data_IF_070165035039
#
_entry.id   IF_070165035039
#
_cell.length_a   1.000
_cell.length_b   1.000
_cell.length_c   1.000
_cell.angle_alpha   90.00
_cell.angle_beta   90.00
_cell.angle_gamma   90.00
#
_symmetry.space_group_name_H-M   'P 1'
#
loop_
_entity.id
_entity.type
_entity.pdbx_description
1 polymer ?
#
# COMPACT_ATOMS: atom_id res chain seq x y z
N UNK A 1 5.62 7.07 23.82
CA UNK A 1 5.04 6.31 22.95
C UNK A 1 5.14 4.38 22.83
N UNK A 2 5.49 4.24 24.22
CA UNK A 2 5.59 2.38 24.17
C UNK A 2 3.88 1.77 24.90
N UNK A 3 3.18 2.94 25.42
CA UNK A 3 1.87 2.42 26.01
C UNK A 3 0.58 2.32 25.00
N UNK A 4 0.92 2.76 23.95
CA UNK A 4 -0.11 2.14 22.57
C UNK A 4 -0.20 0.49 21.84
N UNK A 5 1.11 -0.10 22.42
CA UNK A 5 1.65 -1.12 21.76
C UNK A 5 1.15 -1.87 23.52
N UNK A 6 0.98 -1.82 24.58
CA UNK A 6 0.90 -2.86 25.47
C UNK A 6 -0.23 -3.44 25.56
N UNK A 7 -1.54 -2.11 24.85
CA UNK A 7 -2.39 -2.55 25.20
C UNK A 7 -3.22 -3.36 23.91
N UNK A 8 -2.45 -3.35 23.21
CA UNK A 8 -3.18 -3.80 21.84
C UNK A 8 -2.50 -5.57 22.01
N UNK A 9 -1.41 -5.71 22.42
CA UNK A 9 -0.32 -7.01 22.94
C UNK A 9 -1.13 -7.79 24.29
N UNK A 10 -2.19 -7.12 25.56
CA UNK A 10 -2.85 -7.53 26.11
C UNK A 10 -3.95 -7.92 25.36
N UNK A 11 -4.60 -7.47 24.47
CA UNK A 11 -5.92 -7.92 23.83
C UNK A 11 -5.48 -9.26 22.86
N UNK A 12 -4.79 -8.83 22.39
CA UNK A 12 -4.21 -10.10 21.62
C UNK A 12 -4.04 -11.32 22.44
N UNK A 13 -3.53 -11.88 23.95
CA UNK A 13 -3.68 -12.28 24.84
C UNK A 13 -5.02 -13.73 24.43
N UNK A 14 -6.04 -12.91 24.51
CA UNK A 14 -7.39 -13.45 24.48
C UNK A 14 -7.58 -14.38 23.72
N UNK A 15 -6.94 -13.92 22.52
CA UNK A 15 -7.05 -15.40 21.10
C UNK A 15 -5.95 -16.11 21.63
N UNK A 16 -6.49 -17.61 21.24
CA UNK A 16 -5.43 -18.69 21.38
C UNK A 16 -4.68 -18.88 19.70
N UNK A 17 -4.78 -17.96 19.65
CA UNK A 17 -3.77 -17.78 17.77
C UNK A 17 -3.09 -16.62 18.19
N UNK A 18 -1.47 -16.86 18.65
CA UNK A 18 -0.54 -15.92 18.89
C UNK A 18 0.12 -14.92 17.69
N UNK A 19 -0.47 -15.76 16.40
CA UNK A 19 0.40 -15.73 15.10
C UNK A 19 -0.87 -14.79 13.98
N UNK A 20 -1.90 -14.49 14.60
CA UNK A 20 -2.57 -13.03 14.44
C UNK A 20 -1.70 -11.48 14.59
N UNK A 21 -1.12 -11.56 13.88
CA UNK A 21 -0.24 -10.13 13.58
C UNK A 21 -1.51 -9.17 13.86
N UNK A 22 -1.64 -8.45 14.79
CA UNK A 22 -1.96 -7.09 15.22
C UNK A 22 -2.34 -6.06 14.08
N UNK A 23 -3.22 -7.06 13.14
CA UNK A 23 -3.49 -6.32 12.10
C UNK A 23 -4.42 -4.52 12.43
N UNK A 24 -3.69 -3.46 11.78
CA UNK A 24 -4.18 -2.65 12.08
C UNK A 24 -5.22 -1.61 11.58
N UNK A 25 -5.76 -2.36 10.79
CA UNK A 25 -6.87 -2.89 9.84
C UNK A 25 -8.01 -3.92 10.07
N UNK A 26 -8.28 -4.39 11.51
CA UNK A 26 -8.81 -5.06 11.84
C UNK A 26 -10.40 -4.41 11.83
N UNK A 27 -11.18 -4.56 10.49
CA UNK A 27 -12.34 -4.03 10.33
C UNK A 27 -13.83 -4.82 11.62
N UNK A 28 -14.02 -3.29 11.93
CA UNK A 28 -15.75 -3.60 13.07
C UNK A 28 -16.31 -3.71 12.03
N UNK A 29 -17.36 -5.07 12.49
CA UNK A 29 -18.48 -5.25 11.61
C UNK A 29 -19.39 -4.07 12.05
N UNK A 30 -19.72 -2.77 12.24
CA UNK A 30 -20.81 -2.01 12.69
C UNK A 30 -22.18 -1.80 12.17
N UNK A 31 -22.58 -2.77 11.00
CA UNK A 31 -23.64 -2.74 10.14
C UNK A 31 -24.38 -4.06 11.03
N UNK A 32 -23.38 -4.80 11.72
CA UNK A 32 -24.25 -6.17 12.20
C UNK A 32 -25.40 -6.19 13.40
N UNK A 33 -25.74 -4.94 13.71
CA UNK A 33 -27.33 -4.82 14.46
C UNK A 33 -28.05 -3.70 13.74
N UNK A 34 -27.85 -3.54 12.34
CA UNK A 34 -28.25 -2.52 11.55
C UNK A 34 -29.32 -3.83 10.79
N UNK A 35 -30.56 -3.15 10.63
CA UNK A 35 -31.39 -4.49 9.43
C UNK A 35 -30.58 -4.15 8.14
N UNK A 36 -30.87 -5.11 7.15
CA UNK A 36 -30.13 -4.95 6.16
C UNK A 36 -31.08 -4.15 5.03
N UNK A 37 -30.84 -2.81 4.48
CA UNK A 37 -32.51 -2.71 3.68
C UNK A 37 -32.16 -3.66 2.37
N UNK A 38 -31.45 -4.39 2.17
CA UNK A 38 -31.37 -5.98 0.92
C UNK A 38 -32.54 -6.63 1.83
N UNK A 39 -33.49 -7.24 0.98
CA UNK A 39 -34.65 -8.56 0.83
C UNK A 39 -33.89 -9.91 1.25
N UNK A 40 -32.84 -10.11 1.00
CA UNK A 40 -31.63 -11.29 0.82
C UNK A 40 -30.60 -10.99 1.51
N UNK A 41 -30.42 -11.55 2.71
CA UNK A 41 -28.80 -11.68 3.15
C UNK A 41 -27.95 -11.80 2.26
N UNK A 42 -26.95 -11.58 2.51
CA UNK A 42 -25.65 -11.10 1.61
C UNK A 42 -24.77 -12.87 2.21
N UNK A 43 -24.94 -13.62 0.99
CA UNK A 43 -24.08 -15.02 1.29
C UNK A 43 -22.46 -14.85 0.89
N UNK A 44 -22.33 -13.86 0.69
CA UNK A 44 -21.07 -13.62 0.72
C UNK A 44 -19.98 -13.72 2.02
N UNK A 45 -19.01 -14.09 2.14
CA UNK A 45 -18.02 -13.86 3.22
C UNK A 45 -16.58 -13.70 3.02
N UNK A 46 -15.92 -12.94 3.50
CA UNK A 46 -14.89 -12.26 3.25
C UNK A 46 -13.87 -13.42 4.11
N UNK A 47 -12.69 -14.13 3.70
CA UNK A 47 -11.65 -14.85 4.48
C UNK A 47 -10.40 -15.22 4.16
N UNK A 48 -9.69 -14.49 5.19
CA UNK A 48 -8.10 -14.56 5.02
C UNK A 48 -7.51 -15.42 5.47
N UNK A 49 -6.20 -15.63 4.51
CA UNK A 49 -5.11 -16.28 4.92
C UNK A 49 -3.77 -16.03 5.18
N UNK A 50 -2.58 -16.59 4.64
CA UNK A 50 -1.53 -15.88 5.05
C UNK A 50 -1.45 -14.41 4.57
N UNK A 51 -0.45 -13.66 4.58
CA UNK A 51 0.26 -12.48 4.68
C UNK A 51 -0.44 -11.50 4.02
N UNK A 52 -2.16 -11.71 4.56
CA UNK A 52 -3.29 -10.61 4.10
C UNK A 52 -3.74 -10.62 2.68
N UNK A 53 -3.61 -12.23 2.42
CA UNK A 53 -4.50 -13.32 1.37
C UNK A 53 -5.83 -12.87 1.02
N UNK A 54 -6.53 -12.39 0.98
CA UNK A 54 -8.00 -12.43 1.23
C UNK A 54 -8.71 -12.70 -0.22
N UNK A 55 -9.67 -13.67 -0.05
CA UNK A 55 -10.46 -13.78 -0.80
C UNK A 55 -12.56 -14.04 -0.47
N UNK A 56 -12.73 -14.07 -1.64
CA UNK A 56 -14.23 -14.01 -1.24
C UNK A 56 -14.93 -15.30 -1.58
N UNK A 57 -15.70 -15.78 -0.69
CA UNK A 57 -16.47 -16.91 -1.00
C UNK A 57 -18.28 -17.22 -0.75
N UNK A 58 -18.52 -18.16 -1.19
CA UNK A 58 -19.94 -18.06 -1.19
C UNK A 58 -20.56 -18.73 -0.66
N UNK A 59 -21.49 -19.00 0.57
CA UNK A 59 -22.18 -19.25 1.41
C UNK A 59 -23.26 -20.24 1.19
N UNK A 60 -23.50 -21.30 0.34
CA UNK A 60 -24.38 -21.84 -0.23
C UNK A 60 -25.23 -22.48 0.49
N UNK A 61 -24.89 -23.40 1.60
CA UNK A 61 -25.32 -23.91 2.57
C UNK A 61 -26.06 -23.22 3.74
N UNK A 62 -25.97 -21.50 3.74
CA UNK A 62 -26.08 -21.03 4.71
C UNK A 62 -25.63 -21.18 6.62
N UNK A 63 -24.60 -21.59 6.20
CA UNK A 63 -23.75 -22.36 7.40
C UNK A 63 -23.96 -20.58 8.12
N UNK A 64 -24.44 -20.73 9.61
CA UNK A 64 -23.43 -20.11 10.51
C UNK A 64 -22.32 -19.50 10.64
N UNK A 65 -21.87 -18.51 10.05
CA UNK A 65 -20.23 -18.14 10.72
C UNK A 65 -20.47 -17.23 10.97
N UNK A 66 -19.10 -17.02 12.03
CA UNK A 66 -19.30 -15.41 12.85
C UNK A 66 -17.53 -14.53 12.32
N UNK A 67 -17.62 -14.05 12.47
CA UNK A 67 -16.04 -12.72 12.30
C UNK A 67 -15.40 -14.25 13.39
N UNK A 68 -13.92 -14.13 12.90
CA UNK A 68 -12.42 -14.87 13.44
C UNK A 68 -13.13 -16.26 13.31
N UNK A 69 -14.03 -16.97 12.90
CA UNK A 69 -14.48 -18.41 12.57
C UNK A 69 -13.45 -18.84 11.78
N UNK A 70 -12.82 -20.20 12.02
CA UNK A 70 -11.51 -20.71 11.27
C UNK A 70 -12.56 -21.74 10.02
N UNK A 71 -12.39 -21.29 9.00
CA UNK A 71 -13.40 -22.28 8.06
C UNK A 71 -12.66 -22.75 6.61
N UNK A 72 -13.44 -24.24 6.26
CA UNK A 72 -12.71 -24.69 5.35
C UNK A 72 -13.26 -24.58 3.74
N UNK A 73 -12.79 -23.55 3.16
CA UNK A 73 -13.03 -23.66 1.86
C UNK A 73 -11.83 -24.16 0.24
N UNK A 74 -13.19 -24.41 -0.72
CA UNK A 74 -12.84 -24.41 -1.83
C UNK A 74 -11.15 -24.14 -2.21
N UNK A 75 -10.60 -24.63 -2.64
CA UNK A 75 -8.84 -24.38 -2.62
C UNK A 75 -9.09 -23.52 -4.21
N UNK A 76 -8.14 -22.54 -4.64
CA UNK A 76 -7.54 -21.74 -5.59
C UNK A 76 -7.51 -22.47 -6.88
N UNK A 77 -7.08 -23.67 -6.60
CA UNK A 77 -7.04 -24.45 -8.06
C UNK A 77 -8.25 -25.94 -8.43
N UNK A 78 -9.16 -25.30 -7.57
CA UNK A 78 -10.74 -26.28 -7.46
C UNK A 78 -10.03 -27.83 -6.85
N UNK A 79 -9.06 -28.09 -6.55
CA UNK A 79 -8.34 -29.23 -6.09
C UNK A 79 -7.81 -29.21 -4.62
N UNK A 80 -8.36 -30.40 -3.95
CA UNK A 80 -8.50 -29.76 -2.33
C UNK A 80 -9.45 -29.00 -1.85
N UNK A 81 -8.95 -28.53 -0.75
CA UNK A 81 -9.29 -27.62 0.91
C UNK A 81 -8.38 -26.84 0.66
N UNK A 82 -8.71 -25.33 1.06
CA UNK A 82 -8.14 -24.53 2.02
C UNK A 82 -8.49 -24.09 3.53
N UNK A 83 -7.75 -23.59 3.97
CA UNK A 83 -8.65 -23.05 5.26
C UNK A 83 -7.70 -21.58 5.80
N UNK A 84 -9.15 -20.65 6.17
CA UNK A 84 -8.86 -19.30 6.89
C UNK A 84 -9.64 -19.23 7.47
N UNK A 85 -9.45 -17.76 8.02
CA UNK A 85 -10.20 -17.29 8.93
C UNK A 85 -11.22 -16.21 8.40
N UNK A 86 -11.85 -16.31 9.01
CA UNK A 86 -13.37 -15.04 8.81
C UNK A 86 -12.97 -13.72 8.96
N UNK A 87 -12.78 -12.88 8.25
CA UNK A 87 -12.86 -11.18 8.61
C UNK A 87 -13.92 -10.54 8.60
N UNK A 88 -14.77 -11.02 7.46
CA UNK A 88 -16.17 -10.08 7.07
C UNK A 88 -17.07 -10.31 6.80
N UNK A 89 -18.37 -10.82 6.95
CA UNK A 89 -19.77 -11.30 6.36
C UNK A 89 -21.00 -10.53 6.43
N UNK A 90 -21.87 -10.95 5.49
CA UNK A 90 -22.89 -9.99 5.30
C UNK A 90 -22.77 -8.80 4.36
N UNK A 91 -23.73 -7.99 4.58
CA UNK A 91 -23.80 -6.75 4.35
C UNK A 91 -22.26 -5.91 3.33
N UNK A 92 -21.29 -5.79 4.83
CA UNK A 92 -19.81 -4.92 4.97
C UNK A 92 -19.02 -6.12 3.47
N UNK A 93 -19.37 -7.17 3.18
CA UNK A 93 -18.63 -7.92 1.93
C UNK A 93 -19.34 -7.68 0.62
N UNK A 94 -20.54 -7.53 0.64
CA UNK A 94 -21.21 -6.59 -1.06
C UNK A 94 -20.81 -5.25 -1.12
N UNK A 95 -20.39 -4.84 0.08
CA UNK A 95 -19.95 -2.95 -0.29
C UNK A 95 -18.73 -3.48 -1.24
N UNK A 96 -17.80 -4.05 -0.25
CA UNK A 96 -16.61 -4.45 -1.01
C UNK A 96 -16.28 -5.29 -2.17
N UNK A 97 -17.73 -6.01 -2.33
CA UNK A 97 -17.25 -6.61 -3.83
C UNK A 97 -17.89 -4.94 -4.70
N UNK A 98 -18.65 -4.32 -4.47
CA UNK A 98 -18.96 -3.01 -5.07
C UNK A 98 -18.04 -2.44 -5.44
N UNK A 99 -17.55 -1.81 -4.30
CA UNK A 99 -16.42 -0.89 -4.04
C UNK A 99 -14.88 -1.50 -5.24
N UNK A 100 -14.75 -3.04 -4.90
CA UNK A 100 -13.85 -3.33 -5.81
C UNK A 100 -13.67 -3.69 -7.43
N UNK A 101 -15.58 -3.68 -7.33
CA UNK A 101 -15.63 -3.61 -9.24
C UNK A 101 -15.71 -5.18 -9.41
N UNK A 102 -15.79 -6.37 -8.48
CA UNK A 102 -15.59 -7.46 -8.25
C UNK A 102 -16.38 -8.10 -9.25
N UNK A 103 -16.48 -8.76 -10.61
CA UNK A 103 -17.55 -9.51 -11.22
C UNK A 103 -18.12 -10.37 -10.71
N UNK A 104 -19.34 -10.56 -9.90
CA UNK A 104 -20.01 -11.80 -9.41
C UNK A 104 -19.99 -13.52 -9.75
N UNK A 105 -20.21 -12.82 -11.24
CA UNK A 105 -20.13 -14.30 -11.75
C UNK A 105 -18.43 -14.76 -11.93
N UNK A 106 -17.62 -14.46 -11.52
CA UNK A 106 -16.25 -14.75 -11.23
C UNK A 106 -16.20 -15.33 -9.82
N UNK A 107 -17.33 -15.24 -9.03
CA UNK A 107 -16.82 -15.57 -7.26
C UNK A 107 -18.04 -17.13 -7.60
N UNK A 108 -16.91 -18.08 -7.67
CA UNK A 108 -18.02 -19.42 -7.69
C UNK A 108 -17.10 -20.14 -6.68
N UNK A 109 -16.38 -19.95 -5.91
CA UNK A 109 -15.22 -20.69 -4.64
C UNK A 109 -16.57 -20.77 -3.56
N UNK A 110 -16.74 -21.88 -3.02
CA UNK A 110 -17.53 -22.30 -1.45
C UNK A 110 -16.86 -22.24 -0.37
N UNK A 111 -17.60 -22.03 0.53
CA UNK A 111 -17.26 -22.49 2.22
C UNK A 111 -18.09 -23.69 2.22
N UNK A 112 -17.09 -24.94 2.77
CA UNK A 112 -17.55 -26.16 2.76
C UNK A 112 -18.16 -26.41 4.37
N UNK A 113 -17.15 -25.84 5.11
CA UNK A 113 -17.77 -26.03 6.43
C UNK A 113 -16.86 -25.02 7.58
N UNK A 114 -17.54 -25.10 8.47
CA UNK A 114 -16.15 -24.92 9.84
C UNK A 114 -15.39 -25.54 10.38
N UNK A 115 -14.22 -25.27 10.18
CA UNK A 115 -13.16 -26.26 10.07
C UNK A 115 -13.25 -27.26 11.20
N UNK A 116 -12.92 -28.40 11.72
CA UNK A 116 -12.93 -29.62 12.52
C UNK A 116 -11.51 -28.91 13.38
N UNK A 117 -11.59 -29.41 15.03
CA UNK A 117 -10.22 -29.08 15.58
C UNK A 117 -9.25 -30.09 15.17
N UNK A 118 -9.85 -30.79 14.64
CA UNK A 118 -8.42 -31.92 13.73
C UNK A 118 -7.71 -31.33 12.38
N UNK A 119 -8.58 -30.56 11.89
CA UNK A 119 -8.14 -29.87 10.23
C UNK A 119 -7.51 -28.40 11.02
N UNK A 120 -7.71 -27.95 11.81
CA UNK A 120 -6.86 -26.47 12.60
C UNK A 120 -5.77 -27.26 12.96
N UNK A 121 -5.36 -28.50 13.37
CA UNK A 121 -4.16 -28.59 14.43
C UNK A 121 -3.26 -29.01 13.18
N UNK A 122 -3.53 -29.53 12.17
CA UNK A 122 -2.93 -29.84 10.84
C UNK A 122 -2.38 -29.06 10.00
N UNK A 123 -3.17 -27.85 10.31
CA UNK A 123 -3.03 -26.37 9.68
C UNK A 123 -1.86 -25.35 10.26
N UNK A 124 -2.14 -25.59 11.77
CA UNK A 124 -0.94 -24.93 12.72
C UNK A 124 -0.06 -25.61 12.89
N UNK A 125 0.26 -26.71 12.20
CA UNK A 125 1.75 -28.03 12.37
C UNK A 125 2.11 -27.51 11.25
N UNK A 126 1.56 -26.95 9.74
CA UNK A 126 1.95 -26.79 8.31
C UNK A 126 2.72 -25.25 8.50
N UNK A 127 1.86 -24.52 9.50
CA UNK A 127 2.34 -23.14 8.83
C UNK A 127 3.43 -22.89 10.25
N UNK A 128 3.98 -23.95 11.17
CA UNK A 128 4.90 -23.64 11.59
C UNK A 128 6.37 -24.32 10.77
N UNK A 129 6.41 -25.02 9.68
CA UNK A 129 7.25 -26.11 9.30
C UNK A 129 7.03 -24.82 7.81
N UNK A 130 6.73 -24.08 7.51
CA UNK A 130 6.90 -22.93 6.37
C UNK A 130 8.20 -22.06 6.66
N UNK A 131 8.51 -21.80 7.70
CA UNK A 131 9.78 -21.14 8.01
C UNK A 131 10.95 -21.96 7.44
N UNK A 132 10.77 -23.58 8.35
CA UNK A 132 12.10 -24.27 7.95
C UNK A 132 12.39 -24.71 6.44
N UNK A 133 10.95 -24.82 5.76
CA UNK A 133 11.21 -25.29 4.22
C UNK A 133 11.43 -24.27 3.86
N UNK A 134 10.74 -23.31 4.02
CA UNK A 134 11.70 -21.47 3.40
C UNK A 134 13.08 -22.12 3.15
N UNK A 135 14.02 -21.77 4.25
CA UNK A 135 15.32 -21.96 4.46
C UNK A 135 15.53 -23.09 3.55
N UNK A 136 15.43 -24.41 4.04
CA UNK A 136 15.75 -25.30 2.96
C UNK A 136 15.86 -25.16 1.19
N UNK A 137 14.62 -24.54 0.76
CA UNK A 137 14.50 -24.34 -0.27
C UNK A 137 15.51 -22.86 -0.85
N UNK A 138 15.24 -22.00 -0.23
CA UNK A 138 16.92 -21.07 -0.37
C UNK A 138 18.44 -21.75 -0.61
N UNK A 139 18.17 -22.68 0.29
CA UNK A 139 19.73 -23.65 0.21
C UNK A 139 19.93 -24.29 -0.71
N UNK A 140 18.93 -24.67 -1.76
CA UNK A 140 19.03 -25.24 -3.09
C UNK A 140 18.68 -24.54 -4.10
N UNK A 141 18.13 -23.56 -4.21
CA UNK A 141 17.78 -22.63 -5.11
C UNK A 141 19.66 -21.82 -5.11
N UNK A 142 20.00 -21.57 -4.60
CA UNK A 142 21.54 -21.44 -3.83
C UNK A 142 22.52 -22.26 -4.72
N UNK A 143 22.30 -23.77 -4.30
CA UNK A 143 23.16 -24.73 -4.76
C UNK A 143 22.98 -24.76 -6.49
N UNK A 144 21.99 -24.38 -6.71
CA UNK A 144 21.76 -24.90 -8.28
C UNK A 144 22.31 -23.02 -9.12
N UNK A 145 22.91 -22.35 -8.33
CA UNK A 145 23.17 -21.37 -9.20
C UNK A 145 21.83 -20.78 -10.00
N UNK A 146 20.84 -20.52 -9.27
CA UNK A 146 19.47 -19.73 -9.80
C UNK A 146 19.34 -18.06 -9.26
N UNK A 147 19.27 -17.27 -9.96
CA UNK A 147 19.10 -16.07 -9.98
C UNK A 147 17.75 -15.78 -9.81
N UNK A 148 17.52 -16.16 -8.28
CA UNK A 148 16.16 -15.72 -7.96
C UNK A 148 16.19 -15.63 -6.50
N UNK A 149 15.47 -14.66 -5.69
CA UNK A 149 14.74 -14.81 -4.21
C UNK A 149 14.07 -15.35 -3.51
N UNK A 150 13.75 -16.71 -3.50
CA UNK A 150 12.55 -17.04 -2.65
C UNK A 150 12.24 -16.25 -1.40
N UNK A 151 11.01 -15.81 -1.45
CA UNK A 151 10.45 -14.12 -0.13
C UNK A 151 10.26 -15.64 0.55
N UNK A 152 9.16 -16.25 0.55
CA UNK A 152 8.06 -17.21 1.33
C UNK A 152 7.75 -18.18 0.68
N UNK A 153 7.03 -18.75 1.87
CA UNK A 153 6.48 -20.71 1.17
C UNK A 153 5.13 -20.62 2.48
N UNK A 154 4.06 -21.17 1.54
CA UNK A 154 2.39 -20.90 2.18
C UNK A 154 2.30 -22.61 1.61
N UNK A 155 1.94 -23.34 2.53
CA UNK A 155 0.95 -24.70 2.42
C UNK A 155 -0.49 -24.27 1.82
N UNK A 156 -0.87 -25.07 1.14
CA UNK A 156 -2.70 -24.87 1.49
C UNK A 156 -3.36 -26.14 2.92
N UNK A 157 -4.23 -25.66 3.09
CA UNK A 157 -4.64 -26.34 3.80
C UNK A 157 -5.32 -27.89 4.31
N UNK A 158 -4.84 -28.42 3.38
CA UNK A 158 -4.68 -30.10 2.85
C UNK A 158 -3.11 -30.22 3.15
N UNK A 159 -2.15 -29.40 2.93
CA UNK A 159 -1.24 -29.51 3.03
C UNK A 159 -0.77 -30.59 2.26
N UNK A 160 -1.20 -31.15 1.15
CA UNK A 160 -0.91 -31.73 -0.33
C UNK A 160 -0.60 -30.46 -1.29
N UNK A 161 -0.19 -29.39 -1.42
CA UNK A 161 0.70 -28.07 -1.99
C UNK A 161 1.19 -27.21 -1.35
N UNK A 162 2.51 -26.60 -1.86
CA UNK A 162 3.15 -25.67 -1.62
C UNK A 162 3.65 -24.71 -1.96
N UNK A 163 3.47 -23.66 -2.23
CA UNK A 163 3.11 -22.17 -3.11
C UNK A 163 4.66 -21.72 -2.29
N UNK A 164 5.59 -21.32 -3.52
CA UNK A 164 6.78 -20.64 -3.09
C UNK A 164 6.84 -19.73 -4.07
N UNK A 165 6.76 -18.18 -2.77
CA UNK A 165 7.03 -16.90 -3.78
C UNK A 165 8.16 -16.65 -4.03
N UNK A 166 8.21 -16.18 -5.04
CA UNK A 166 10.01 -16.21 -5.39
C UNK A 166 10.12 -14.46 -6.16
N UNK A 167 11.04 -13.37 -5.97
CA UNK A 167 11.20 -12.66 -7.24
C UNK A 167 12.52 -12.84 -8.17
N UNK A 168 12.61 -12.67 -9.05
CA UNK A 168 13.47 -12.60 -10.27
C UNK A 168 13.81 -11.09 -11.22
N UNK A 169 14.87 -10.75 -11.87
CA UNK A 169 14.64 -10.02 -12.89
C UNK A 169 14.48 -10.69 -14.07
N UNK A 170 14.80 -11.63 -14.61
CA UNK A 170 14.57 -12.40 -15.71
C UNK A 170 13.77 -13.66 -15.46
N UNK A 171 13.42 -14.11 -16.39
CA UNK A 171 12.52 -15.48 -16.47
C UNK A 171 13.70 -16.72 -16.48
N UNK A 172 13.03 -17.55 -15.13
CA UNK A 172 14.63 -18.17 -14.58
C UNK A 172 13.70 -19.79 -14.82
N UNK A 173 14.71 -20.74 -15.36
CA UNK A 173 14.26 -22.31 -15.25
C UNK A 173 14.38 -22.92 -13.99
N UNK A 174 13.22 -22.99 -13.63
CA UNK A 174 13.12 -24.15 -12.01
C UNK A 174 12.51 -25.20 -12.02
N UNK A 175 12.86 -25.98 -13.21
CA UNK A 175 12.45 -27.59 -13.58
C UNK A 175 13.57 -28.14 -12.60
N UNK A 176 14.60 -28.17 -12.48
CA UNK A 176 15.31 -28.81 -11.97
C UNK A 176 15.06 -28.69 -9.91
N UNK A 177 14.73 -27.27 -10.04
CA UNK A 177 14.48 -27.06 -8.33
C UNK A 177 12.96 -27.58 -8.01
N UNK A 178 12.04 -27.78 -9.05
CA UNK A 178 10.92 -28.08 -8.88
C UNK A 178 11.08 -29.79 -8.44
N UNK A 179 11.61 -30.73 -9.12
CA UNK A 179 11.89 -32.07 -8.92
C UNK A 179 12.77 -32.41 -7.78
N UNK A 180 13.85 -31.47 -7.38
CA UNK A 180 14.70 -31.60 -5.91
C UNK A 180 13.51 -31.19 -4.83
N UNK A 181 12.81 -30.24 -5.00
CA UNK A 181 11.84 -29.78 -4.02
C UNK A 181 10.95 -30.39 -3.50
N UNK A 182 9.88 -31.43 -4.42
CA UNK A 182 8.96 -32.40 -4.81
C UNK A 182 9.50 -33.34 -3.98
N UNK A 183 10.64 -33.87 -4.18
CA UNK A 183 11.02 -35.26 -4.19
C UNK A 183 11.27 -35.35 -2.02
N UNK A 184 11.89 -34.29 -1.42
CA UNK A 184 12.07 -33.90 -0.82
C UNK A 184 10.68 -33.71 0.50
N UNK A 185 9.39 -32.60 0.29
CA UNK A 185 8.65 -32.61 0.17
C UNK A 185 7.31 -33.65 0.39
N UNK A 186 7.10 -34.71 -0.83
CA UNK A 186 6.62 -35.53 -1.03
C UNK A 186 5.11 -34.77 -1.10
N UNK A 187 4.69 -33.76 -2.01
CA UNK A 187 3.90 -32.83 -2.16
C UNK A 187 3.86 -31.92 -3.45
N UNK A 188 2.65 -31.60 -3.96
CA UNK A 188 2.85 -31.25 -4.80
C UNK A 188 4.00 -29.32 -4.80
N UNK A 189 4.57 -28.84 -6.11
CA UNK A 189 5.25 -27.77 -5.64
C UNK A 189 4.47 -26.74 -6.44
N UNK A 190 4.38 -25.57 -6.38
CA UNK A 190 3.79 -24.08 -6.90
C UNK A 190 5.08 -23.40 -7.06
N UNK A 191 5.82 -22.76 -7.87
CA UNK A 191 6.23 -21.67 -8.04
C UNK A 191 5.82 -20.38 -8.61
N UNK A 192 5.22 -19.58 -7.57
CA UNK A 192 4.75 -18.03 -7.83
C UNK A 192 5.90 -16.87 -7.88
N UNK A 193 5.72 -16.44 -9.64
CA UNK A 193 6.44 -14.97 -9.24
C UNK A 193 5.80 -14.10 -8.65
N UNK A 194 6.62 -13.25 -7.76
CA UNK A 194 5.87 -11.74 -7.29
C UNK A 194 6.71 -10.34 -7.61
N UNK A 195 6.29 -9.25 -7.78
CA UNK A 195 6.90 -8.02 -7.82
C UNK A 195 7.60 -7.69 -6.80
N UNK A 196 8.81 -6.95 -6.77
CA UNK A 196 9.58 -6.73 -5.69
C UNK A 196 8.58 -5.63 -4.38
N UNK A 197 7.87 -4.96 -4.51
CA UNK A 197 6.71 -4.23 -3.62
C UNK A 197 5.82 -5.10 -2.72
N UNK A 198 5.91 -6.49 -3.62
CA UNK A 198 4.81 -7.51 -3.03
C UNK A 198 5.66 -8.05 -2.23
N UNK A 199 6.88 -8.55 -2.75
CA UNK A 199 7.86 -9.12 -1.80
C UNK A 199 8.19 -8.10 -0.16
N UNK A 200 8.27 -6.70 -0.71
CA UNK A 200 8.58 -5.90 0.16
C UNK A 200 7.37 -5.93 1.55
N UNK A 201 5.74 -5.89 1.22
CA UNK A 201 4.85 -6.02 1.41
C UNK A 201 4.53 -7.30 2.53
N UNK A 202 4.95 -8.33 1.92
CA UNK A 202 5.06 -9.76 2.89
C UNK A 202 6.24 -9.65 3.64
N UNK A 203 7.56 -9.44 3.61
CA UNK A 203 8.36 -9.20 4.36
C UNK A 203 8.28 -8.22 5.67
N UNK A 204 7.51 -6.75 5.35
CA UNK A 204 7.04 -6.00 6.33
C UNK A 204 8.44 -4.51 6.36
N UNK A 205 8.34 -4.14 7.56
CA UNK A 205 9.56 -3.17 7.90
C UNK A 205 8.97 -1.63 8.29
N UNK A 206 9.71 -0.60 8.54
CA UNK A 206 9.56 0.46 8.81
C UNK A 206 10.19 1.63 7.66
N UNK A 207 9.10 2.53 7.02
CA UNK A 207 9.59 3.33 6.05
C UNK A 207 10.75 4.21 6.59
N UNK A 208 10.73 5.19 5.68
CA UNK A 208 11.85 6.30 6.05
C UNK A 208 10.78 7.65 6.71
N UNK A 209 10.24 7.29 6.62
CA UNK A 209 8.96 7.65 7.46
C UNK A 209 8.65 7.61 8.77
N UNK A 210 9.45 6.77 9.46
CA UNK A 210 9.27 6.22 10.71
C UNK A 210 7.79 5.45 10.99
N UNK A 211 7.40 4.84 9.89
CA UNK A 211 5.90 4.52 10.18
C UNK A 211 6.28 3.27 9.03
N UNK A 212 5.20 2.03 9.59
CA UNK A 212 4.90 0.59 8.73
C UNK A 212 5.48 0.66 7.47
N UNK A 213 5.77 0.63 6.91
CA UNK A 213 5.46 0.00 5.30
C UNK A 213 3.70 0.40 4.59
N UNK A 214 3.54 1.34 3.61
CA UNK A 214 1.92 1.37 3.09
C UNK A 214 1.73 -0.14 2.37
N UNK A 215 2.38 -0.85 1.91
CA UNK A 215 2.24 -2.04 0.80
C UNK A 215 1.88 -3.64 2.16
N UNK A 216 2.94 -3.26 3.30
CA UNK A 216 2.38 -4.35 4.68
C UNK A 216 1.12 -4.14 5.39
N UNK A 217 0.62 -3.08 5.06
CA UNK A 217 -0.15 -2.59 5.90
C UNK A 217 -1.70 -2.42 5.29
N UNK A 218 -1.67 -0.75 4.58
CA UNK A 218 -3.29 -0.19 4.10
C UNK A 218 -3.08 -0.77 3.08
N UNK A 219 -2.23 -0.19 1.93
CA UNK A 219 -2.28 -0.20 0.52
C UNK A 219 -1.94 -1.86 0.02
N UNK A 220 -2.92 -2.16 -0.98
CA UNK A 220 -3.53 -3.03 -1.02
C UNK A 220 -3.27 -3.12 -2.72
N UNK A 221 -3.72 -2.15 -3.29
CA UNK A 221 -3.16 -1.99 -5.08
C UNK A 221 -2.57 -1.23 -5.26
N UNK A 222 -1.42 -1.75 -6.19
CA UNK A 222 -0.24 -1.05 -6.46
C UNK A 222 -0.30 -0.32 -7.65
N UNK A 223 -0.55 0.76 -7.73
CA UNK A 223 -0.15 1.29 -9.06
C UNK A 223 1.00 1.83 -9.65
N UNK A 224 1.61 1.71 -10.72
CA UNK A 224 2.57 2.23 -11.48
C UNK A 224 3.19 3.78 -10.71
N UNK A 225 4.30 4.09 -10.24
CA UNK A 225 4.96 5.69 -9.78
C UNK A 225 5.49 6.02 -11.01
N UNK A 226 4.93 7.45 -11.03
CA UNK A 226 5.84 8.04 -12.39
C UNK A 226 6.76 9.12 -11.47
N UNK A 227 7.70 9.89 -11.91
CA UNK A 227 8.32 10.88 -11.40
C UNK A 227 7.97 12.20 -11.37
N UNK A 228 6.88 12.35 -12.00
CA UNK A 228 5.82 13.53 -11.90
C UNK A 228 5.06 13.49 -11.15
N UNK A 229 4.91 12.46 -10.32
CA UNK A 229 4.60 12.47 -9.04
C UNK A 229 4.99 12.96 -7.83
N UNK A 230 6.14 13.60 -7.86
CA UNK A 230 7.24 14.10 -7.28
C UNK A 230 7.03 15.08 -7.38
N UNK A 231 7.59 15.77 -8.67
CA UNK A 231 7.18 17.15 -8.98
C UNK A 231 6.32 17.96 -9.03
N UNK A 232 4.80 17.14 -9.05
CA UNK A 232 3.89 17.92 -8.36
C UNK A 232 3.58 18.11 -7.10
N UNK A 233 4.42 17.25 -5.94
CA UNK A 233 4.56 18.23 -4.41
C UNK A 233 5.82 18.43 -4.16
N UNK A 234 6.47 19.09 -5.47
CA UNK A 234 7.80 19.59 -5.41
C UNK A 234 8.65 19.35 -4.80
N UNK A 235 8.88 17.92 -4.58
CA UNK A 235 10.02 17.26 -4.39
C UNK A 235 10.81 17.55 -5.18
N UNK A 236 12.55 17.84 -4.25
CA UNK A 236 13.85 17.36 -5.04
C UNK A 236 13.58 15.86 -5.84
N UNK A 237 14.07 15.79 -6.98
CA UNK A 237 14.44 14.33 -8.07
C UNK A 237 15.67 14.08 -7.46
N UNK A 238 16.04 13.75 -5.94
CA UNK A 238 17.00 12.79 -5.24
C UNK A 238 15.91 11.37 -4.93
N UNK A 239 16.71 10.55 -6.34
CA UNK A 239 16.05 8.66 -6.73
C UNK A 239 16.32 8.48 -4.79
N UNK A 240 17.59 8.50 -4.40
CA UNK A 240 17.69 7.90 -2.66
C UNK A 240 16.54 8.31 -2.26
N UNK A 241 15.98 9.34 -1.96
CA UNK A 241 15.18 9.93 -0.92
C UNK A 241 13.64 9.86 -1.82
N UNK A 242 13.62 9.58 -3.44
CA UNK A 242 11.75 9.08 -3.21
C UNK A 242 11.82 7.46 -3.60
N UNK A 243 12.95 6.91 -3.58
CA UNK A 243 12.96 5.29 -3.73
C UNK A 243 12.17 4.85 -2.44
N UNK A 244 11.81 3.93 -2.29
CA UNK A 244 10.92 2.61 -1.42
C UNK A 244 12.20 1.06 -1.24
N UNK A 245 11.86 0.74 0.18
CA UNK A 245 12.18 -0.33 0.30
C UNK A 245 12.88 -1.50 -0.85
N UNK A 246 11.80 -1.13 -1.88
CA UNK A 246 11.21 -2.37 -2.53
C UNK A 246 11.86 -1.76 -4.19
N UNK A 247 12.94 -0.91 -4.05
CA UNK A 247 13.74 -0.47 -5.01
C UNK A 247 12.85 0.53 -6.09
N UNK A 248 11.62 0.64 -5.89
CA UNK A 248 10.81 1.19 -6.53
C UNK A 248 10.36 2.15 -6.42
N UNK A 249 9.62 3.30 -7.03
CA UNK A 249 9.58 4.84 -6.14
C UNK A 249 8.19 4.69 -5.27
N UNK A 250 8.45 5.52 -4.10
CA UNK A 250 7.65 5.26 -2.96
C UNK A 250 6.24 5.47 -3.15
N UNK A 251 5.31 4.69 -2.69
CA UNK A 251 3.78 4.27 -3.77
C UNK A 251 2.97 5.67 -2.66
N UNK A 252 3.61 6.15 -1.41
CA UNK A 252 2.49 7.42 -0.97
C UNK A 252 2.43 8.47 -1.90
N UNK A 253 3.76 8.63 -2.97
CA UNK A 253 3.70 9.72 -3.93
C UNK A 253 2.04 9.55 -4.96
N UNK A 254 2.05 8.54 -5.43
CA UNK A 254 1.22 8.48 -6.20
C UNK A 254 0.06 8.40 -5.20
N UNK A 255 -0.24 7.96 -3.90
CA UNK A 255 -1.10 7.98 -2.99
C UNK A 255 -2.03 9.45 -2.48
N UNK A 256 -1.05 10.31 -2.60
CA UNK A 256 -0.98 11.88 -1.97
C UNK A 256 -1.55 12.45 -3.30
N UNK A 257 -0.96 11.69 -4.65
CA UNK A 257 -1.28 12.83 -5.69
C UNK A 257 -2.30 13.91 -5.46
N UNK A 258 -3.57 13.05 -5.80
CA UNK A 258 -5.35 13.43 -6.35
C UNK A 258 -5.49 14.58 -5.12
N UNK A 259 -4.71 14.40 -3.99
CA UNK A 259 -5.03 16.00 -3.28
C UNK A 259 -4.01 17.40 -3.30
N UNK A 260 -3.06 16.88 -4.27
CA UNK A 260 -1.98 17.97 -4.24
C UNK A 260 -2.41 18.28 -5.78
N UNK A 261 -2.85 17.65 -6.67
CA UNK A 261 -3.74 18.21 -8.28
C UNK A 261 -5.02 19.03 -8.10
N UNK A 262 -6.02 18.63 -6.72
CA UNK A 262 -6.78 19.42 -6.83
C UNK A 262 -6.23 20.67 -5.86
N UNK A 263 -5.35 20.60 -4.83
CA UNK A 263 -4.81 21.65 -4.43
C UNK A 263 -4.29 22.61 -5.27
N UNK A 264 -3.52 22.32 -6.28
CA UNK A 264 -2.86 23.32 -6.96
C UNK A 264 -3.83 23.89 -8.59
N UNK A 265 -5.06 23.04 -8.22
CA UNK A 265 -5.85 24.53 -8.94
C UNK A 265 -6.18 25.57 -8.44
N UNK A 266 -6.08 25.50 -7.44
CA UNK A 266 -6.37 26.74 -6.65
C UNK A 266 -5.48 28.10 -6.89
N UNK A 267 -4.19 27.60 -7.16
CA UNK A 267 -3.07 28.31 -7.83
C UNK A 267 -2.88 28.94 -8.95
N UNK A 268 -2.57 30.35 -8.90
CA UNK A 268 -1.95 30.84 -10.35
C UNK A 268 -0.78 30.07 -11.04
N UNK A 269 -1.25 30.26 -12.44
CA UNK A 269 0.52 29.51 -12.74
C UNK A 269 1.55 30.16 -12.53
N UNK A 270 2.17 28.83 -12.52
CA UNK A 270 3.11 28.98 -11.91
C UNK A 270 4.70 29.29 -12.66
N UNK A 271 4.81 29.09 -14.10
CA UNK A 271 5.34 29.68 -15.12
C UNK A 271 5.17 31.51 -15.20
N UNK A 272 4.29 31.83 -14.57
CA UNK A 272 3.47 32.96 -15.09
C UNK A 272 5.06 33.82 -14.26
N UNK A 273 5.58 34.86 -14.95
CA UNK A 273 6.64 35.89 -14.66
C UNK A 273 5.43 37.27 -14.48
N UNK A 274 5.50 37.76 -12.85
CA UNK A 274 4.98 38.99 -12.52
C UNK A 274 6.20 39.97 -12.80
N UNK A 275 5.66 41.43 -13.47
CA UNK A 275 6.20 42.66 -13.32
C UNK A 275 5.89 43.27 -12.53
N UNK A 276 6.60 43.76 -11.93
CA UNK A 276 7.00 45.15 -10.67
C UNK A 276 7.94 45.56 -11.04
N UNK A 277 7.53 46.86 -10.19
CA UNK A 277 8.28 48.20 -10.19
C UNK A 277 9.80 48.00 -9.98
N UNK A 278 9.84 46.95 -9.24
CA UNK A 278 11.72 46.69 -9.36
C UNK A 278 12.13 45.79 -10.09
N UNK A 279 11.37 45.21 -11.08
CA UNK A 279 11.63 44.50 -12.27
C UNK A 279 10.80 42.57 -12.46
N UNK A 280 11.17 42.06 -12.98
CA UNK A 280 10.29 40.51 -12.93
C UNK A 280 10.61 39.84 -12.15
N UNK A 281 9.29 39.14 -11.75
CA UNK A 281 9.81 38.16 -10.83
C UNK A 281 9.32 37.03 -11.04
N UNK A 282 9.63 35.61 -10.78
CA UNK A 282 9.50 34.42 -11.17
C UNK A 282 8.83 33.71 -9.59
N UNK A 283 8.13 32.67 -10.03
CA UNK A 283 7.99 31.48 -9.10
C UNK A 283 9.02 30.44 -8.84
N UNK A 284 9.34 30.52 -7.61
CA UNK A 284 10.42 29.70 -7.14
C UNK A 284 10.10 28.19 -6.71
N UNK A 285 9.21 28.59 -5.37
CA UNK A 285 8.44 27.35 -4.50
C UNK A 285 7.14 27.70 -4.61
N UNK A 286 6.19 26.96 -4.34
CA UNK A 286 4.68 26.61 -3.51
C UNK A 286 4.56 26.35 -2.45
N UNK A 287 3.87 26.20 -1.37
CA UNK A 287 3.50 25.50 -0.51
C UNK A 287 2.07 25.58 -0.58
N UNK A 288 1.61 24.13 -1.25
CA UNK A 288 0.14 23.59 -1.26
C UNK A 288 -0.91 24.03 0.23
N UNK A 289 -0.14 23.45 1.15
CA UNK A 289 -1.39 23.59 2.29
C UNK A 289 -1.12 24.37 2.94
N UNK A 290 -0.07 25.49 3.13
CA UNK A 290 0.23 26.78 3.86
C UNK A 290 -0.76 27.85 2.44
N UNK A 291 -0.89 27.59 1.39
CA UNK A 291 -1.60 28.43 0.50
C UNK A 291 -0.81 29.80 0.14
N UNK A 292 1.02 29.86 -0.18
CA UNK A 292 1.90 30.25 -0.42
C UNK A 292 2.59 30.14 -0.98
N UNK A 293 3.03 31.26 -2.01
CA UNK A 293 4.27 30.97 -2.93
C UNK A 293 5.15 32.11 -2.38
N UNK A 294 6.34 31.45 -2.86
CA UNK A 294 7.99 32.20 -3.04
C UNK A 294 8.08 32.50 -4.13
N UNK A 295 7.89 34.16 -4.40
CA UNK A 295 8.90 34.19 -5.71
C UNK A 295 10.27 35.65 -5.32
N UNK A 296 11.15 34.87 -6.07
CA UNK A 296 12.10 35.91 -6.31
C UNK A 296 12.10 36.93 -7.62
N UNK A 297 13.14 37.80 -7.67
CA UNK A 297 13.50 38.82 -8.75
C UNK A 297 14.62 37.92 -9.72
N UNK A 298 14.05 38.28 -10.72
CA UNK A 298 15.46 37.44 -11.96
C UNK A 298 17.28 38.07 -11.62
N UNK A 299 16.92 39.14 -11.18
CA UNK A 299 18.27 39.85 -11.22
C UNK A 299 19.03 39.44 -9.57
N UNK A 300 17.91 38.65 -8.64
CA UNK A 300 18.48 38.95 -7.49
C UNK A 300 17.94 37.30 -6.96
N UNK A 301 18.44 36.01 -7.52
CA UNK A 301 17.04 34.92 -7.34
C UNK A 301 17.53 34.26 -5.73
N UNK A 302 18.94 34.58 -4.98
CA UNK A 302 18.79 34.21 -3.88
C UNK A 302 17.97 35.00 -2.38
N UNK A 303 17.00 36.10 -3.08
CA UNK A 303 16.32 36.42 -1.63
C UNK A 303 15.09 36.23 -2.01
N UNK A 304 14.50 35.23 -1.47
CA UNK A 304 12.85 35.10 -1.75
C UNK A 304 12.09 35.45 -0.67
N UNK A 305 10.73 35.85 -1.33
CA UNK A 305 9.60 36.92 -0.75
C UNK A 305 8.53 35.78 -0.72
N UNK A 306 8.02 35.88 0.68
CA UNK A 306 6.78 34.70 0.59
C UNK A 306 5.31 35.55 0.55
N UNK A 307 4.70 34.93 -0.08
CA UNK A 307 3.31 36.01 -0.37
C UNK A 307 2.65 34.69 -0.63
N UNK A 308 1.34 35.01 0.14
CA UNK A 308 0.07 34.51 -0.02
C UNK A 308 -0.65 34.65 -1.08
N UNK A 309 -1.46 33.25 -1.58
CA UNK A 309 -2.06 32.96 -2.59
C UNK A 309 -2.99 34.13 -2.85
N UNK A 310 -3.50 34.49 -2.53
CA UNK A 310 -5.16 35.22 -2.63
C UNK A 310 -4.56 36.81 -2.70
N UNK A 311 -3.85 37.26 -2.42
CA UNK A 311 -2.73 38.70 -2.54
C UNK A 311 -1.88 38.63 -4.27
N UNK A 312 -1.60 37.38 -4.55
CA UNK A 312 -0.49 37.49 -5.87
C UNK A 312 -2.15 37.47 -6.85
N UNK A 313 -3.27 36.42 -6.55
CA UNK A 313 -4.50 36.31 -7.22
C UNK A 313 -5.14 37.74 -7.89
N UNK A 314 -5.17 38.42 -6.63
CA UNK A 314 -5.52 40.23 -6.67
C UNK A 314 -4.63 41.10 -7.15
N UNK A 315 -3.35 40.88 -7.70
CA UNK A 315 -2.16 42.14 -8.07
C UNK A 315 -2.73 40.93 -9.74
N UNK A 316 -2.74 39.73 -10.09
CA UNK A 316 -2.57 39.48 -11.43
C UNK A 316 -4.24 39.72 -12.26
N UNK A 317 -4.85 39.99 -10.75
CA UNK A 317 -6.54 40.39 -11.80
C UNK A 317 -6.15 41.84 -11.84
N UNK A 318 -5.86 42.52 -10.79
CA UNK A 318 -4.97 44.02 -11.37
C UNK A 318 -4.80 44.50 -12.89
N UNK A 319 -3.60 43.76 -12.28
CA UNK A 319 -2.64 43.44 -13.28
C UNK A 319 -3.52 43.54 -15.34
N UNK A 320 -4.00 42.16 -15.30
CA UNK A 320 -5.04 42.05 -16.43
C UNK A 320 -6.17 43.40 -16.88
N UNK A 321 -6.46 43.81 -15.25
CA UNK A 321 -8.07 44.80 -15.55
C UNK A 321 -7.39 46.53 -15.93
N UNK A 322 -6.36 46.61 -15.67
CA UNK A 322 -5.77 47.80 -15.08
C UNK A 322 -4.32 48.59 -16.05
N UNK A 323 -3.70 47.13 -16.55
CA UNK A 323 -2.24 47.32 -17.24
C UNK A 323 -1.50 48.15 -15.91
N UNK A 324 -1.59 47.73 -15.16
CA UNK A 324 -1.04 48.56 -13.68
C UNK A 324 0.13 47.82 -13.26
N UNK A 325 1.19 47.79 -13.66
CA UNK A 325 2.82 48.05 -12.92
C UNK A 325 2.20 46.99 -11.33
N UNK A 326 2.93 46.22 -11.12
CA UNK A 326 2.79 45.69 -9.60
C UNK A 326 3.30 46.12 -8.42
N UNK A 327 2.95 46.18 -7.53
CA UNK A 327 3.92 46.63 -6.70
C UNK A 327 5.62 45.85 -6.29
N UNK A 328 5.88 46.39 -5.86
CA UNK A 328 7.27 45.34 -5.14
C UNK A 328 7.31 44.63 -4.35
N UNK A 329 7.73 43.25 -4.68
CA UNK A 329 7.78 42.29 -3.72
C UNK A 329 7.32 41.89 -2.09
N UNK A 330 8.29 42.79 -1.81
CA UNK A 330 8.51 43.40 -0.32
C UNK A 330 7.32 44.14 0.46
N UNK A 331 6.58 44.62 -0.47
CA UNK A 331 5.38 45.33 0.11
C UNK A 331 4.19 44.44 0.30
N UNK A 332 4.26 42.96 -0.37
CA UNK A 332 3.33 41.88 -0.87
C UNK A 332 4.09 41.25 0.38
N UNK A 333 4.80 40.81 0.70
CA UNK A 333 5.54 39.91 1.55
C UNK A 333 5.13 39.78 2.92
N UNK A 334 4.93 39.19 3.39
CA UNK A 334 4.85 38.59 5.00
C UNK A 334 5.70 38.50 5.32
N UNK A 335 6.22 39.45 6.61
CA UNK A 335 7.61 39.54 7.01
C UNK A 335 8.83 38.97 7.51
N UNK A 336 8.54 36.93 6.50
CA UNK A 336 9.64 36.39 6.50
C UNK A 336 10.50 37.00 5.14
N UNK A 337 11.20 37.27 5.53
CA UNK A 337 12.54 37.13 4.52
C UNK A 337 13.86 36.19 4.39
N UNK A 338 13.57 35.27 3.57
CA UNK A 338 14.68 33.85 3.42
C UNK A 338 15.68 34.58 2.93
N UNK A 339 16.57 34.64 3.30
CA UNK A 339 18.06 35.06 2.55
C UNK A 339 18.57 33.66 2.43
N UNK A 340 18.73 33.06 1.26
CA UNK A 340 18.79 31.62 1.15
C UNK A 340 20.08 31.82 0.62
N UNK A 341 20.91 31.65 1.60
CA UNK A 341 22.42 31.03 1.06
C UNK A 341 22.84 29.63 0.29
N UNK A 342 22.67 29.92 -1.20
CA UNK A 342 22.92 28.61 -1.79
C UNK A 342 24.42 28.44 -1.26
N UNK A 343 24.81 27.60 -0.44
CA UNK A 343 25.89 26.95 -0.43
C UNK A 343 26.26 25.35 -1.82
N UNK A 344 26.31 26.01 -2.60
CA UNK A 344 26.98 25.66 -3.65
C UNK A 344 28.56 25.09 -3.29
N UNK A 345 28.37 23.46 -2.57
CA UNK A 345 29.39 22.80 -2.72
C UNK A 345 28.61 21.70 -3.04
N UNK A 346 29.50 20.71 -3.82
CA UNK A 346 29.01 19.26 -4.32
C UNK A 346 28.33 19.20 -5.69
N UNK A 347 29.02 19.73 -6.78
CA UNK A 347 28.54 18.96 -8.00
C UNK A 347 29.65 18.11 -8.28
#
# INVERSE_FOLDING_TARGET
>A
MEKSCYNCLKKCNDFPNKEIKCLKLNVIDWLSNVQSPFEYKSNFVEVQFKNDRKDIFINQDNIIINKNDIVTVESKSGIGYDIGIVTLTGDLVRLQIKNKNINLNSLCKKIYRISTQKEINIWKYLRKKENKNLLYAKSIAKNLNLNMKICDAEYQGDGEKIIFYYTSENRIDFRKLIVVLAGYFHTRIEMRQIGYRQEAAKIGGIGTCGRELCCSTWLKNFKSVNINSARYQQLSINIQKITGQCSKLKCCLNYELDGYLSSIKDFPDFNRKIHTVKGIAKCMKIDVFKKKMWFAYIKHPNTWFKIEVEKIKKVIEEEKKKNKICPPLEKLSTNDIQKIELKFKDL
#
